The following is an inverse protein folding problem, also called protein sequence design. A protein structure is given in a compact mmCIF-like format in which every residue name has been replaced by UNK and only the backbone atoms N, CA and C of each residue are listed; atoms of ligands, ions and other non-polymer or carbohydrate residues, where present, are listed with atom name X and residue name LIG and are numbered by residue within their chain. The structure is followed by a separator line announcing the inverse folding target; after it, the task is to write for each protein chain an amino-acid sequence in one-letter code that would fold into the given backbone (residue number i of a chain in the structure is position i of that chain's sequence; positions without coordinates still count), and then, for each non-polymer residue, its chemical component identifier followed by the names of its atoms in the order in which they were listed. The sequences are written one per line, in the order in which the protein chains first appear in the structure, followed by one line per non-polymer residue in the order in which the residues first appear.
data_IF_401013917412
#
_entry.id   IF_401013917412
#
_cell.length_a   1.000
_cell.length_b   1.000
_cell.length_c   1.000
_cell.angle_alpha   90.00
_cell.angle_beta   90.00
_cell.angle_gamma   90.00
#
_symmetry.space_group_name_H-M   'P 1'
#
loop_
_entity.id
_entity.type
_entity.pdbx_description
1 polymer ?
#
# COMPACT_ATOMS: atom_id res chain seq x y z
N UNK A 1 16.72 -25.13 -10.39
CA UNK A 1 16.44 -23.68 -10.30
C UNK A 1 14.95 -23.34 -10.71
N UNK A 2 13.85 -23.40 -9.36
CA UNK A 2 12.68 -23.28 -9.75
C UNK A 2 12.17 -22.21 -10.63
N UNK A 3 11.27 -22.04 -11.87
CA UNK A 3 10.44 -21.44 -12.46
C UNK A 3 9.86 -20.14 -12.08
N UNK A 4 10.58 -18.93 -12.33
CA UNK A 4 10.24 -18.05 -11.71
C UNK A 4 8.24 -17.22 -12.17
N UNK A 5 7.50 -17.29 -11.16
CA UNK A 5 6.23 -17.04 -11.38
C UNK A 5 5.78 -16.17 -12.39
N UNK A 6 4.38 -16.75 -13.49
CA UNK A 6 4.45 -15.79 -14.75
C UNK A 6 4.16 -14.57 -14.47
N UNK A 7 3.92 -13.82 -13.16
CA UNK A 7 3.78 -12.41 -12.58
C UNK A 7 4.51 -12.09 -13.22
N UNK A 8 6.11 -12.46 -12.78
CA UNK A 8 7.72 -11.34 -13.00
C UNK A 8 7.82 -11.50 -14.40
N UNK A 9 7.64 -12.70 -15.25
CA UNK A 9 7.85 -12.72 -16.53
C UNK A 9 7.68 -12.43 -17.69
N UNK A 10 6.15 -12.20 -17.63
CA UNK A 10 5.40 -12.01 -18.53
C UNK A 10 5.67 -10.51 -18.87
N UNK A 11 5.22 -9.65 -19.89
CA UNK A 11 5.50 -7.90 -19.94
C UNK A 11 3.85 -7.72 -20.03
N UNK A 12 4.04 -6.69 -19.40
CA UNK A 12 2.08 -6.54 -19.22
C UNK A 12 2.58 -4.80 -17.97
N UNK A 13 1.19 -4.39 -18.45
CA UNK A 13 1.18 -2.93 -18.25
C UNK A 13 1.88 -2.68 -16.81
N UNK A 14 2.40 -1.32 -16.21
CA UNK A 14 2.73 -1.51 -15.10
C UNK A 14 1.29 -1.74 -14.06
N UNK A 15 1.46 -2.43 -12.72
CA UNK A 15 0.22 -2.32 -11.75
C UNK A 15 -0.72 -3.29 -12.60
N UNK A 16 -0.56 -4.05 -13.68
CA UNK A 16 -1.33 -4.97 -14.01
C UNK A 16 -1.96 -6.27 -13.08
N UNK A 17 -0.39 -6.00 -12.56
CA UNK A 17 -0.47 -7.36 -11.53
C UNK A 17 0.19 -6.60 -10.44
N UNK A 18 -0.38 -6.44 -8.97
CA UNK A 18 -0.26 -5.85 -7.77
C UNK A 18 -0.72 -6.65 -6.56
N UNK A 19 0.49 -6.99 -5.68
CA UNK A 19 -0.07 -7.72 -4.28
C UNK A 19 -0.10 -6.07 -3.68
N UNK A 20 -0.49 -6.89 -2.56
CA UNK A 20 -1.10 -5.85 -1.72
C UNK A 20 -0.76 -6.28 0.06
N UNK A 21 0.08 -5.67 0.83
CA UNK A 21 0.39 -6.13 2.04
C UNK A 21 0.04 -4.48 3.36
N UNK A 22 0.07 -5.30 4.31
CA UNK A 22 0.35 -3.71 5.52
C UNK A 22 1.24 -4.36 6.49
N UNK A 23 1.90 -2.77 6.45
CA UNK A 23 2.47 -2.60 7.72
C UNK A 23 1.99 -1.46 8.55
N UNK A 24 2.84 -1.82 9.85
CA UNK A 24 2.64 -1.28 11.13
C UNK A 24 2.59 -1.88 12.65
N UNK A 25 2.02 -1.36 13.83
CA UNK A 25 1.79 -0.05 14.02
C UNK A 25 2.19 0.99 14.02
N UNK A 26 2.24 2.18 13.36
CA UNK A 26 3.13 3.47 12.86
C UNK A 26 2.20 4.96 14.35
N UNK A 27 2.78 5.16 15.26
CA UNK A 27 2.58 6.35 15.96
C UNK A 27 3.13 7.63 15.12
N UNK A 28 1.75 8.11 14.29
CA UNK A 28 2.06 9.39 13.84
C UNK A 28 1.07 10.70 14.51
N UNK A 29 1.95 11.60 14.24
CA UNK A 29 1.74 13.21 14.77
C UNK A 29 -0.10 13.33 13.33
N UNK A 30 -1.19 13.52 14.07
CA UNK A 30 -1.93 13.74 13.40
C UNK A 30 -1.60 15.03 12.12
N UNK A 31 -0.62 15.99 13.08
CA UNK A 31 -0.96 17.31 12.17
C UNK A 31 -0.20 17.83 12.57
N UNK A 32 0.84 19.36 12.44
CA UNK A 32 2.06 19.66 12.06
C UNK A 32 1.61 20.49 13.55
N UNK A 33 0.90 20.53 14.15
CA UNK A 33 0.38 21.73 15.47
C UNK A 33 1.35 21.08 16.50
N UNK A 34 1.92 22.06 17.57
CA UNK A 34 2.51 21.78 18.89
C UNK A 34 1.12 21.37 19.47
N UNK A 35 1.98 20.17 20.13
CA UNK A 35 0.79 18.72 21.09
C UNK A 35 0.21 18.25 20.16
N UNK A 36 0.18 17.88 18.86
CA UNK A 36 -1.01 17.51 17.92
C UNK A 36 -1.10 15.70 18.84
N UNK A 37 -2.16 15.29 18.60
CA UNK A 37 -2.27 13.75 19.02
C UNK A 37 -1.35 13.15 18.11
N UNK A 38 -0.96 11.98 19.05
CA UNK A 38 -0.34 10.72 17.86
C UNK A 38 -1.77 9.94 18.02
N UNK A 39 -1.66 9.67 16.87
CA UNK A 39 -2.68 8.64 16.10
C UNK A 39 -1.87 6.96 15.79
N UNK A 40 -3.07 5.94 15.69
CA UNK A 40 -1.79 4.64 15.25
C UNK A 40 -2.75 4.54 13.71
N UNK A 41 -1.90 4.17 12.62
CA UNK A 41 -2.23 4.23 11.58
C UNK A 41 -1.00 2.97 10.79
N UNK A 42 -1.59 3.02 10.10
CA UNK A 42 -1.06 1.89 9.31
C UNK A 42 -0.69 2.24 7.78
N UNK A 43 0.31 1.05 7.27
CA UNK A 43 0.82 1.96 5.58
C UNK A 43 -0.13 0.27 4.74
N UNK A 44 -0.72 0.59 3.48
CA UNK A 44 -0.99 -0.43 2.70
C UNK A 44 0.06 -0.17 1.46
N UNK A 45 0.57 -1.34 1.57
CA UNK A 45 2.09 -1.51 0.25
C UNK A 45 1.69 -1.78 -1.20
N UNK A 46 1.54 -1.38 -1.71
CA UNK A 46 1.15 -1.83 -3.19
C UNK A 46 2.62 -1.94 -3.86
N UNK A 47 2.30 -3.56 -4.29
CA UNK A 47 3.58 -3.83 -5.31
C UNK A 47 3.30 -4.50 -6.83
N UNK A 48 3.88 -3.36 -7.14
CA UNK A 48 3.86 -3.71 -8.89
C UNK A 48 4.54 -5.03 -9.02
N UNK A 49 4.25 -6.59 -9.47
CA UNK A 49 4.83 -7.63 -9.94
C UNK A 49 5.72 -7.67 -11.29
N UNK A 50 5.56 -6.73 -12.47
CA UNK A 50 5.91 -6.48 -13.41
C UNK A 50 7.11 -5.74 -13.48
N UNK A 51 6.76 -4.13 -12.70
CA UNK A 51 8.26 -3.65 -12.62
C UNK A 51 9.01 -3.71 -11.20
N UNK A 52 8.16 -4.18 -10.08
CA UNK A 52 8.71 -3.95 -8.80
C UNK A 52 8.68 -2.52 -7.97
N UNK A 53 7.59 -1.56 -8.75
CA UNK A 53 7.53 -0.08 -8.40
C UNK A 53 6.41 -0.46 -7.22
N UNK A 54 6.78 0.07 -6.06
CA UNK A 54 6.00 0.48 -4.43
C UNK A 54 5.19 1.70 -4.07
N UNK A 55 3.89 1.58 -4.34
CA UNK A 55 2.88 2.72 -3.73
C UNK A 55 2.34 2.48 -2.54
N UNK A 56 2.62 3.50 -1.51
CA UNK A 56 2.39 3.46 -0.46
C UNK A 56 1.32 4.61 0.01
N UNK A 57 0.29 4.15 0.29
CA UNK A 57 -0.74 4.36 1.05
C UNK A 57 -1.12 4.41 2.80
N UNK A 58 -1.35 5.31 3.55
CA UNK A 58 -1.52 5.75 4.59
C UNK A 58 -2.77 4.99 5.06
N UNK A 59 -3.23 4.31 6.14
CA UNK A 59 -4.39 3.85 6.82
C UNK A 59 -4.82 4.28 8.02
N UNK A 60 -5.60 4.83 8.52
CA UNK A 60 -6.29 4.56 9.73
C UNK A 60 -6.35 3.43 10.49
N UNK A 61 -6.68 2.53 10.16
CA UNK A 61 -7.00 1.13 11.02
C UNK A 61 -6.33 0.26 9.80
N UNK A 62 -7.09 -1.22 10.47
CA UNK A 62 -6.86 -2.23 10.21
C UNK A 62 -8.26 -2.83 9.57
N UNK A 63 -9.34 -2.35 9.03
CA UNK A 63 -10.85 -2.51 8.79
C UNK A 63 -10.59 -2.60 7.22
N UNK A 64 -11.85 -3.28 6.78
CA UNK A 64 -12.11 -3.40 5.11
C UNK A 64 -12.68 -1.82 5.02
N UNK A 65 -13.38 -0.89 5.36
CA UNK A 65 -13.61 0.42 5.00
C UNK A 65 -12.39 0.99 4.49
N UNK A 66 -11.53 1.16 5.70
CA UNK A 66 -9.96 1.75 4.96
C UNK A 66 -9.30 1.42 4.44
N UNK A 67 -9.30 -0.21 4.10
CA UNK A 67 -9.10 -0.50 3.10
C UNK A 67 -9.56 -0.18 1.47
N UNK A 68 -10.77 0.00 1.53
CA UNK A 68 -11.12 -0.33 0.82
C UNK A 68 -11.39 1.05 -0.03
N UNK A 69 -10.95 2.14 0.74
CA UNK A 69 -10.81 4.00 0.88
C UNK A 69 -9.31 3.49 0.07
N UNK A 70 -7.97 3.03 0.57
CA UNK A 70 -7.08 3.45 0.30
C UNK A 70 -6.72 2.90 -1.44
N UNK A 71 -7.68 1.38 -1.60
CA UNK A 71 -7.66 1.09 -3.00
C UNK A 71 -8.35 1.78 -4.02
N UNK A 72 -9.23 2.99 -3.26
CA UNK A 72 -9.91 3.82 -4.33
C UNK A 72 -8.40 4.92 -4.69
N UNK A 73 -8.18 5.38 -3.59
CA UNK A 73 -7.09 6.28 -3.96
C UNK A 73 -5.80 5.48 -4.78
N UNK A 74 -5.55 4.26 -4.39
CA UNK A 74 -4.90 3.17 -5.93
C UNK A 74 -4.76 3.65 -6.29
N UNK A 75 -5.68 3.13 -7.42
CA UNK A 75 -6.81 2.91 -8.58
C UNK A 75 -6.88 4.42 -9.44
N UNK A 76 -6.92 5.28 -8.30
CA UNK A 76 -7.04 6.66 -9.28
C UNK A 76 -6.34 7.71 -9.41
N UNK A 77 -4.95 7.19 -9.28
CA UNK A 77 -3.77 7.54 -9.58
C UNK A 77 -2.99 6.94 -11.50
#
# INVERSE_FOLDING_TARGET
MEPLPASKIRPARPFAKTAVDYDGPFFVRANKIRNAKIVKCYVSVFICMIVKAVHLELVAELSTDAFLAALRRFTSR
#
